data_IF_113540237365
#
_entry.id   IF_113540237365
#
_cell.length_a   1.000
_cell.length_b   1.000
_cell.length_c   1.000
_cell.angle_alpha   90.00
_cell.angle_beta   90.00
_cell.angle_gamma   90.00
#
_symmetry.space_group_name_H-M   'P 1'
#
loop_
_entity.id
_entity.type
_entity.pdbx_description
1 polymer ?
#
# COMPACT_ATOMS: atom_id res chain seq x y z
N UNK A 1 -10.19 -11.92 39.56
CA UNK A 1 -9.58 -10.86 38.88
C UNK A 1 -8.85 -10.97 36.97
N UNK A 2 -9.55 -11.39 36.04
CA UNK A 2 -8.60 -11.17 35.05
C UNK A 2 -7.76 -10.22 34.62
N UNK A 3 -6.44 -11.13 34.35
CA UNK A 3 -5.48 -10.24 34.01
C UNK A 3 -5.68 -8.94 32.72
N UNK A 4 -5.55 -8.20 32.81
CA UNK A 4 -5.67 -7.15 31.34
C UNK A 4 -5.44 -7.85 30.12
N UNK A 5 -6.48 -7.62 29.31
CA UNK A 5 -6.23 -8.05 27.96
C UNK A 5 -4.80 -7.77 27.42
N UNK A 6 -3.95 -8.69 26.59
CA UNK A 6 -2.62 -8.94 26.21
C UNK A 6 -2.88 -7.17 25.60
N UNK A 7 -1.31 -6.86 25.83
CA UNK A 7 -0.93 -5.83 25.18
C UNK A 7 -1.11 -5.13 24.11
N UNK A 8 -1.54 -6.19 23.05
CA UNK A 8 -2.18 -5.61 21.58
C UNK A 8 -3.07 -4.48 21.74
N UNK A 9 -3.60 -4.20 22.72
CA UNK A 9 -4.40 -3.00 22.59
C UNK A 9 -4.02 -1.81 23.17
N UNK A 10 -2.50 -2.03 23.47
CA UNK A 10 -1.57 -0.69 24.14
C UNK A 10 -1.05 -0.30 22.83
N UNK A 11 -0.34 -1.16 21.81
CA UNK A 11 -0.15 -1.54 21.00
C UNK A 11 -1.11 -0.43 19.48
N UNK A 12 -0.45 0.50 19.42
CA UNK A 12 -1.54 1.20 17.77
C UNK A 12 -1.82 -0.32 16.71
N UNK A 13 -2.80 -0.25 16.82
CA UNK A 13 -2.55 -0.96 15.33
C UNK A 13 -1.96 -0.48 14.12
N UNK A 14 -1.52 -1.11 12.93
CA UNK A 14 -0.58 -0.74 12.31
C UNK A 14 -1.39 -0.22 10.94
N UNK A 15 -1.06 0.44 10.19
CA UNK A 15 -2.13 1.11 9.34
C UNK A 15 -3.02 0.51 8.63
N UNK A 16 -3.79 1.38 7.52
CA UNK A 16 -4.77 0.19 6.90
C UNK A 16 -3.86 0.39 5.62
N UNK A 17 -4.36 -0.52 5.22
CA UNK A 17 -3.10 -0.89 4.01
C UNK A 17 -4.67 -1.53 2.16
N UNK A 18 -4.19 -0.96 1.15
CA UNK A 18 -4.99 -0.93 0.38
C UNK A 18 -4.29 -1.75 -0.79
N UNK A 19 -4.40 -3.24 -1.31
CA UNK A 19 -4.19 -4.25 -2.32
C UNK A 19 -5.04 -4.05 -3.48
N UNK A 20 -4.18 -3.77 -4.36
CA UNK A 20 -4.25 -3.50 -6.15
C UNK A 20 -3.77 -4.72 -6.93
N UNK A 21 -4.70 -5.42 -7.01
CA UNK A 21 -4.12 -7.11 -8.31
C UNK A 21 -5.36 -7.34 -8.82
N UNK A 22 -4.97 -7.67 -9.81
CA UNK A 22 -5.97 -8.09 -10.46
C UNK A 22 -5.84 -9.59 -10.34
N UNK A 23 -5.05 -10.26 -9.76
CA UNK A 23 -4.99 -12.05 -9.81
C UNK A 23 -5.39 -12.04 -7.85
N UNK A 24 -6.72 -12.83 -8.29
CA UNK A 24 -7.08 -13.28 -6.86
C UNK A 24 -6.07 -14.20 -5.52
N UNK A 25 -5.70 -14.65 -5.84
CA UNK A 25 -5.08 -15.57 -4.75
C UNK A 25 -3.93 -14.53 -4.06
N UNK A 26 -2.82 -13.77 -5.42
CA UNK A 26 -1.75 -12.98 -4.63
C UNK A 26 -2.87 -11.81 -3.63
N UNK A 27 -3.93 -11.52 -4.12
CA UNK A 27 -4.69 -10.91 -2.94
C UNK A 27 -4.95 -11.32 -1.93
N UNK A 28 -5.42 -12.75 -2.11
CA UNK A 28 -5.44 -13.34 -0.61
C UNK A 28 -4.25 -13.51 0.19
N UNK A 29 -3.10 -14.08 -0.74
CA UNK A 29 -1.94 -14.35 0.27
C UNK A 29 -1.56 -12.64 0.80
N UNK A 30 -1.41 -11.99 -0.12
CA UNK A 30 -1.33 -10.42 0.86
C UNK A 30 -2.13 -10.00 1.64
N UNK A 31 -3.42 -10.25 1.46
CA UNK A 31 -4.17 -10.05 2.81
C UNK A 31 -4.25 -10.83 4.19
N UNK A 32 -3.80 -12.37 4.17
CA UNK A 32 -3.67 -12.98 5.21
C UNK A 32 -1.81 -12.91 5.39
N UNK A 33 -1.04 -12.62 4.91
CA UNK A 33 0.22 -12.27 5.20
C UNK A 33 -0.05 -10.67 5.94
N UNK A 34 -0.27 -9.75 5.76
CA UNK A 34 -0.45 -8.16 6.16
C UNK A 34 -1.05 -8.27 7.25
N UNK A 35 -2.66 -9.14 7.51
CA UNK A 35 -3.16 -9.55 8.38
C UNK A 35 -2.79 -10.13 9.65
N UNK A 36 -1.60 -10.88 9.26
CA UNK A 36 -1.17 -11.76 11.06
C UNK A 36 -0.23 -10.48 11.08
N UNK A 37 -0.09 -9.56 10.18
CA UNK A 37 1.42 -8.71 10.86
C UNK A 37 0.47 -7.72 11.67
N UNK A 38 -0.92 -7.53 11.95
CA UNK A 38 -1.68 -6.22 12.61
C UNK A 38 -2.27 -5.40 11.43
N UNK A 39 -2.03 -5.38 10.38
CA UNK A 39 -2.54 -4.20 9.33
C UNK A 39 -4.23 -4.59 9.35
N UNK A 40 -4.73 -3.25 8.93
CA UNK A 40 -6.20 -3.53 8.48
C UNK A 40 -6.18 -3.54 7.23
N UNK A 41 -6.23 -4.57 5.88
CA UNK A 41 -6.10 -4.83 4.69
C UNK A 41 -7.48 -4.77 4.39
N UNK A 42 -7.37 -4.00 2.88
CA UNK A 42 -8.76 -4.45 1.79
C UNK A 42 -8.02 -4.52 0.52
N UNK A 43 -8.46 -5.11 0.15
CA UNK A 43 -8.23 -5.81 -1.05
C UNK A 43 -9.20 -4.87 -2.26
N UNK A 44 -8.73 -5.14 -3.38
CA UNK A 44 -9.72 -5.18 -4.93
C UNK A 44 -8.67 -5.51 -5.87
N UNK A 45 -9.30 -5.66 -7.03
CA UNK A 45 -8.68 -6.28 -8.20
C UNK A 45 -9.19 -5.13 -9.26
N UNK A 46 -9.26 -3.90 -9.31
CA UNK A 46 -9.48 -2.85 -10.45
C UNK A 46 -8.92 -1.51 -9.67
N UNK A 47 -8.56 -0.79 -10.48
CA UNK A 47 -7.58 0.59 -10.40
C UNK A 47 -8.89 1.46 -9.85
N UNK A 48 -9.66 1.47 -10.76
CA UNK A 48 -11.27 2.12 -10.93
C UNK A 48 -11.63 2.22 -9.09
N UNK A 49 -11.87 0.48 -8.94
CA UNK A 49 -12.39 0.12 -6.96
C UNK A 49 -11.54 1.06 -6.59
N UNK A 50 -9.87 0.99 -6.64
CA UNK A 50 -9.07 1.20 -5.66
C UNK A 50 -9.41 2.81 -4.89
N UNK A 51 -9.46 3.47 -6.41
CA UNK A 51 -10.12 5.49 -5.94
C UNK A 51 -11.24 5.65 -5.57
N UNK A 52 -11.87 4.67 -5.57
CA UNK A 52 -13.26 4.94 -4.66
C UNK A 52 -13.41 4.47 -3.41
N UNK A 53 -12.41 3.80 -3.10
CA UNK A 53 -12.45 2.76 -1.62
C UNK A 53 -11.56 4.26 -1.12
N UNK A 54 -10.90 4.85 -1.81
CA UNK A 54 -9.76 5.64 -0.90
C UNK A 54 -10.80 6.65 -0.88
N UNK A 55 -11.37 7.29 -1.51
CA UNK A 55 -12.09 8.70 -1.43
C UNK A 55 -13.03 8.90 -0.33
N UNK A 56 -13.43 6.93 -0.32
CA UNK A 56 -14.88 7.36 1.00
C UNK A 56 -13.69 7.03 2.05
N UNK A 57 -12.60 6.60 2.03
CA UNK A 57 -12.20 6.22 3.49
C UNK A 57 -11.69 7.84 3.08
N UNK A 58 -11.41 8.08 2.56
CA UNK A 58 -10.79 9.90 3.27
C UNK A 58 -12.10 10.33 3.81
N UNK A 59 -13.08 10.43 3.05
CA UNK A 59 -14.89 11.09 3.48
C UNK A 59 -14.81 10.75 5.33
N UNK A 60 -14.61 9.75 5.30
CA UNK A 60 -14.76 9.13 6.59
C UNK A 60 -14.10 9.29 7.10
N UNK A 61 -12.67 9.75 7.43
CA UNK A 61 -11.54 10.01 8.15
C UNK A 61 -10.95 8.87 8.41
N UNK A 62 -11.00 7.85 7.30
CA UNK A 62 -10.22 6.57 7.68
C UNK A 62 -9.30 6.11 6.57
N UNK A 63 -8.55 7.05 6.64
CA UNK A 63 -7.54 6.80 5.49
C UNK A 63 -6.64 5.59 5.51
N UNK A 64 -6.25 5.75 4.36
CA UNK A 64 -5.71 4.40 4.15
C UNK A 64 -3.77 5.14 4.46
N UNK A 65 -3.05 4.07 5.12
CA UNK A 65 -1.33 4.46 5.38
C UNK A 65 -0.19 4.05 3.97
N UNK A 66 -1.06 3.15 3.23
CA UNK A 66 -0.03 2.90 2.31
C UNK A 66 -0.88 1.98 1.13
N UNK A 67 -0.84 2.09 -0.08
CA UNK A 67 -1.49 1.30 -1.23
C UNK A 67 -0.44 0.57 -1.72
N UNK A 68 -0.29 -0.66 -1.61
CA UNK A 68 0.04 -1.91 -3.11
C UNK A 68 -0.28 -2.10 -3.87
N UNK A 69 0.33 -1.24 -4.73
CA UNK A 69 -0.41 -1.40 -6.58
C UNK A 69 0.60 -2.11 -7.88
N UNK A 70 -0.60 -2.96 -8.13
CA UNK A 70 0.27 -3.82 -9.35
C UNK A 70 0.49 -3.01 -10.51
N UNK A 71 1.55 -2.69 -11.02
CA UNK A 71 1.56 -2.21 -12.25
C UNK A 71 0.98 -2.75 -13.88
N UNK A 72 0.70 -3.94 -13.30
CA UNK A 72 0.51 -4.99 -14.63
C UNK A 72 -0.77 -5.41 -14.83
N UNK A 73 -2.04 -4.64 -14.56
CA UNK A 73 -3.26 -4.98 -14.68
C UNK A 73 -3.81 -4.70 -16.01
N UNK A 74 -4.22 -5.65 -17.12
CA UNK A 74 -4.87 -5.62 -18.02
C UNK A 74 -6.01 -5.15 -18.39
N UNK A 75 -6.21 -4.26 -19.18
CA UNK A 75 -7.60 -3.45 -18.91
C UNK A 75 -8.14 -2.28 -18.06
N UNK A 76 -8.76 -1.20 -18.39
CA UNK A 76 -8.76 -0.35 -17.54
C UNK A 76 -7.99 0.79 -17.47
N UNK A 77 -7.69 1.11 -15.96
CA UNK A 77 -5.96 2.40 -15.45
C UNK A 77 -5.12 1.86 -15.64
N UNK A 78 -3.95 2.20 -16.31
CA UNK A 78 -2.77 1.67 -15.71
C UNK A 78 -2.12 2.17 -14.45
N UNK A 79 -1.53 1.56 -13.34
CA UNK A 79 -0.53 1.83 -12.32
C UNK A 79 -0.57 3.21 -12.53
N UNK A 80 0.28 3.81 -13.57
CA UNK A 80 0.71 4.94 -13.45
C UNK A 80 -0.58 6.35 -13.29
N UNK A 81 -1.77 6.11 -14.23
CA UNK A 81 -3.03 6.28 -14.24
C UNK A 81 -3.61 6.34 -12.88
N UNK A 82 -3.50 5.35 -12.04
CA UNK A 82 -3.85 5.09 -10.97
C UNK A 82 -3.56 5.89 -9.91
N UNK A 83 -1.78 6.22 -9.93
CA UNK A 83 -1.09 7.12 -9.27
C UNK A 83 -1.64 8.50 -8.97
N UNK A 84 -1.40 8.79 -10.51
CA UNK A 84 -1.93 10.02 -10.61
C UNK A 84 -3.09 10.30 -9.70
N UNK A 85 -4.12 9.68 -10.26
CA UNK A 85 -5.32 9.99 -9.41
C UNK A 85 -5.39 9.35 -7.81
N UNK A 86 -4.38 8.80 -7.49
CA UNK A 86 -4.01 8.88 -5.71
C UNK A 86 -3.61 10.13 -5.40
N UNK A 87 -2.28 10.64 -6.07
CA UNK A 87 -1.65 11.79 -5.46
C UNK A 87 -2.72 13.02 -5.35
N UNK A 88 -4.10 13.28 -6.30
CA UNK A 88 -4.65 14.11 -6.10
C UNK A 88 -6.22 13.90 -5.19
N UNK A 89 -6.12 13.04 -4.66
CA UNK A 89 -6.89 12.46 -3.65
C UNK A 89 -6.26 12.63 -2.35
N UNK A 90 -4.91 12.17 -2.22
CA UNK A 90 -3.85 12.36 -1.08
C UNK A 90 -2.73 11.93 -1.11
N UNK A 91 -1.97 13.82 -1.71
CA UNK A 91 -1.06 13.31 -2.13
C UNK A 91 0.08 13.17 -0.89
N UNK A 92 -0.04 12.51 0.67
CA UNK A 92 0.76 12.28 1.15
C UNK A 92 0.96 10.83 1.39
N UNK A 93 -0.27 10.06 0.24
CA UNK A 93 -0.63 8.60 0.67
C UNK A 93 0.79 8.04 0.29
N UNK A 94 1.25 7.27 0.69
CA UNK A 94 2.19 6.31 0.40
C UNK A 94 1.66 5.23 -0.88
N UNK A 95 2.61 4.95 -1.80
CA UNK A 95 2.18 3.89 -2.76
C UNK A 95 3.81 3.47 -2.97
N UNK A 96 3.32 1.71 -3.24
CA UNK A 96 4.46 0.90 -3.14
C UNK A 96 3.71 0.31 -4.80
N UNK A 97 4.69 0.85 -5.81
CA UNK A 97 4.36 -0.09 -6.72
C UNK A 97 4.86 -1.39 -7.00
N UNK A 98 4.31 -2.32 -7.73
CA UNK A 98 4.56 -3.96 -7.72
C UNK A 98 4.27 -4.42 -9.27
N UNK A 99 5.35 -5.43 -9.79
CA UNK A 99 5.59 -5.96 -10.62
C UNK A 99 6.13 -7.17 -10.82
N UNK A 100 5.85 -7.93 -11.55
CA UNK A 100 6.80 -9.23 -11.70
C UNK A 100 8.27 -8.99 -12.46
N UNK A 101 8.29 -7.69 -13.50
CA UNK A 101 8.95 -7.85 -13.84
C UNK A 101 9.45 -5.91 -14.04
N UNK A 102 11.10 -5.69 -13.07
CA UNK A 102 11.24 -4.46 -12.80
C UNK A 102 12.48 -4.08 -13.48
N UNK A 103 12.92 -3.60 -14.09
CA UNK A 103 14.48 -3.66 -14.44
C UNK A 103 16.00 -2.71 -13.00
N UNK A 104 16.95 -2.84 -13.58
CA UNK A 104 17.59 -2.82 -12.63
C UNK A 104 17.41 -1.24 -12.18
N UNK A 105 17.13 -0.23 -12.82
CA UNK A 105 16.84 0.98 -11.93
C UNK A 105 15.27 1.30 -11.96
N UNK A 106 14.56 0.06 -12.04
CA UNK A 106 13.51 0.52 -11.47
C UNK A 106 12.67 1.41 -10.34
N UNK A 107 13.90 1.00 -9.46
CA UNK A 107 13.03 1.77 -7.99
C UNK A 107 13.59 3.49 -8.52
N UNK A 108 14.45 3.49 -8.89
CA UNK A 108 14.63 5.28 -8.98
C UNK A 108 13.94 5.57 -10.06
N UNK A 109 13.80 5.30 -10.98
CA UNK A 109 12.51 6.02 -11.59
C UNK A 109 11.26 6.12 -11.43
N UNK A 110 10.54 4.69 -10.36
CA UNK A 110 9.59 4.81 -10.01
C UNK A 110 9.44 5.86 -8.72
N UNK A 111 10.06 5.93 -8.35
CA UNK A 111 10.31 7.01 -6.98
C UNK A 111 10.46 8.48 -7.46
N UNK A 112 10.71 8.61 -8.52
CA UNK A 112 10.64 9.83 -9.26
C UNK A 112 9.66 10.54 -9.75
N UNK A 113 8.60 8.90 -10.37
CA UNK A 113 7.40 9.37 -10.84
C UNK A 113 6.42 9.90 -9.92
N UNK A 114 6.50 9.34 -8.31
CA UNK A 114 5.96 9.51 -7.50
C UNK A 114 5.97 7.99 -6.44
N UNK A 115 6.18 7.12 -6.69
CA UNK A 115 5.71 5.86 -6.07
C UNK A 115 7.01 6.16 -4.65
N UNK A 116 6.40 5.05 -3.61
CA UNK A 116 7.33 5.47 -2.27
C UNK A 116 8.21 4.64 -2.73
N UNK A 117 7.94 3.39 -3.09
CA UNK A 117 8.26 2.22 -3.05
C UNK A 117 8.42 1.10 -4.40
N UNK A 118 9.12 0.14 -4.66
CA UNK A 118 8.75 -0.82 -5.68
C UNK A 118 8.90 -2.15 -4.79
N UNK A 119 8.31 -3.13 -4.85
CA UNK A 119 8.28 -4.43 -4.48
C UNK A 119 7.95 -5.79 -5.99
N UNK A 120 9.05 -6.12 -6.03
CA UNK A 120 8.94 -7.11 -6.98
C UNK A 120 8.52 -8.55 -6.74
N UNK A 121 7.65 -9.18 -7.45
CA UNK A 121 7.08 -10.39 -7.47
C UNK A 121 7.34 -11.62 -8.37
N UNK A 122 7.96 -12.53 -7.32
CA UNK A 122 6.78 -12.85 -6.59
C UNK A 122 7.75 -12.01 -4.80
N UNK A 123 7.20 -11.70 -3.86
CA UNK A 123 7.74 -11.35 -2.91
C UNK A 123 7.47 -12.73 -1.58
N UNK A 124 8.56 -12.15 -0.71
CA UNK A 124 8.30 -13.16 0.35
C UNK A 124 7.43 -12.51 1.63
N UNK A 125 7.15 -13.14 2.57
CA UNK A 125 6.70 -12.79 3.34
C UNK A 125 7.41 -11.29 4.09
N UNK A 126 8.43 -12.04 4.29
CA UNK A 126 9.27 -10.70 4.69
C UNK A 126 9.48 -9.46 4.07
N UNK A 127 9.56 -9.32 3.32
CA UNK A 127 9.69 -8.62 2.31
C UNK A 127 8.66 -7.59 1.89
N UNK A 128 7.79 -8.70 1.72
CA UNK A 128 6.33 -7.74 1.89
C UNK A 128 6.04 -6.45 3.36
N UNK A 129 5.97 -7.70 4.14
CA UNK A 129 5.81 -6.15 5.34
C UNK A 129 6.82 -5.46 5.51
N UNK A 130 7.84 -5.74 5.73
CA UNK A 130 9.31 -4.75 5.58
C UNK A 130 9.07 -3.16 4.84
N UNK A 131 8.72 -4.30 3.72
CA UNK A 131 8.53 -2.77 2.38
C UNK A 131 7.08 -1.88 2.73
N UNK A 132 5.95 -2.40 3.43
CA UNK A 132 5.08 -1.98 4.15
C UNK A 132 5.34 -0.77 4.94
N UNK A 133 5.95 -1.53 5.91
CA UNK A 133 6.02 -0.81 7.45
C UNK A 133 7.09 0.34 6.84
N UNK A 134 8.39 0.42 6.08
CA UNK A 134 8.99 1.19 5.64
C UNK A 134 7.98 2.62 5.01
N UNK A 135 7.29 2.12 3.85
CA UNK A 135 6.27 2.96 3.09
C UNK A 135 5.51 3.81 4.42
N UNK A 136 5.05 3.26 5.22
CA UNK A 136 4.13 3.44 6.19
C UNK A 136 5.12 4.81 6.91
N UNK A 137 6.17 4.40 7.45
CA UNK A 137 6.84 5.47 8.12
C UNK A 137 7.28 6.58 7.46
N UNK A 138 7.76 6.48 5.86
CA UNK A 138 8.11 6.98 4.83
C UNK A 138 7.28 8.49 4.45
N UNK A 139 6.10 8.10 4.86
CA UNK A 139 4.97 9.35 4.37
C UNK A 139 5.02 9.77 5.29
N UNK A 140 5.55 10.15 6.40
CA UNK A 140 5.66 11.16 7.57
C UNK A 140 6.93 11.63 7.63
N UNK A 141 7.60 11.90 6.56
CA UNK A 141 9.49 12.32 6.93
C UNK A 141 9.18 13.57 6.45
N UNK A 142 10.03 14.13 7.55
CA UNK A 142 10.20 15.79 7.48
C UNK A 142 10.79 16.06 6.36
N UNK A 143 11.79 15.87 5.64
CA UNK A 143 12.85 15.90 5.00
C UNK A 143 11.99 16.35 3.77
N UNK A 144 11.12 15.25 3.51
CA UNK A 144 10.50 16.33 2.23
C UNK A 144 9.51 16.71 2.07
N UNK A 145 8.82 17.35 3.57
CA UNK A 145 8.19 18.24 3.55
C UNK A 145 8.94 19.68 3.46
N UNK A 146 10.45 19.30 4.17
CA UNK A 146 10.93 20.95 4.27
C UNK A 146 11.85 20.89 3.46
N UNK A 147 11.92 20.23 2.31
CA UNK A 147 12.63 20.81 0.88
C UNK A 147 11.90 21.90 0.23
#
# INVERSE_FOLDING_TARGET
MPPPPPTTHLQRPMGRVLVVDDEPHVLAVAKAILDSHGFDVTITDSGEMALHILKDAQYHGRRFAVVVLDLTMPGGMSGFEVLEAIQQIDADLAVIACSGYFQEDARDLCQAIGFTDVLQKPYTLDHLCSTVRRAQHREKNPQNSAA
#
